data_IF_855856026712
#
_entry.id   IF_855856026712
#
_cell.length_a   1.000
_cell.length_b   1.000
_cell.length_c   1.000
_cell.angle_alpha   90.00
_cell.angle_beta   90.00
_cell.angle_gamma   90.00
#
_symmetry.space_group_name_H-M   'P 1'
#
loop_
_entity.id
_entity.type
_entity.pdbx_description
1 polymer ?
#
# COMPACT_ATOMS: atom_id res chain seq x y z
N UNK A 1 -41.79 29.38 17.71
CA UNK A 1 -41.52 30.84 17.63
C UNK A 1 -41.16 31.02 19.32
N UNK A 2 -40.35 32.01 19.51
CA UNK A 2 -39.60 32.09 21.13
C UNK A 2 -40.43 33.42 21.00
N UNK A 3 -41.59 33.09 22.23
CA UNK A 3 -42.75 33.84 22.97
C UNK A 3 -41.62 35.23 23.62
N UNK A 4 -41.72 36.24 23.45
CA UNK A 4 -40.99 37.47 24.59
C UNK A 4 -42.00 36.90 25.82
N UNK A 5 -41.42 37.26 27.22
CA UNK A 5 -41.47 37.31 28.50
C UNK A 5 -42.08 38.45 28.59
N UNK A 6 -43.13 38.50 28.83
CA UNK A 6 -44.01 39.91 28.78
C UNK A 6 -44.27 40.08 30.99
N UNK A 7 -44.65 38.90 31.10
CA UNK A 7 -44.63 38.78 32.92
C UNK A 7 -43.48 39.44 33.63
N UNK A 8 -42.18 39.36 33.04
CA UNK A 8 -41.14 38.97 33.29
C UNK A 8 -40.90 40.92 33.41
N UNK A 9 -40.85 41.23 31.95
CA UNK A 9 -40.51 42.18 31.47
C UNK A 9 -41.14 43.25 32.62
N UNK A 10 -42.88 43.46 32.58
CA UNK A 10 -43.69 44.26 33.22
C UNK A 10 -43.07 44.40 34.71
N UNK A 11 -42.63 43.19 35.45
CA UNK A 11 -42.41 43.10 36.97
C UNK A 11 -41.61 44.01 37.11
N UNK A 12 -40.43 43.98 35.78
CA UNK A 12 -39.93 45.31 35.97
C UNK A 12 -39.93 46.68 36.21
N UNK A 13 -40.63 47.13 34.84
CA UNK A 13 -41.60 48.43 35.00
C UNK A 13 -43.01 48.72 35.78
N UNK A 14 -43.25 47.67 36.68
CA UNK A 14 -44.46 47.80 37.69
C UNK A 14 -43.97 48.59 38.95
N UNK A 15 -42.32 48.91 38.93
CA UNK A 15 -41.80 49.58 39.64
C UNK A 15 -41.69 50.98 39.80
N UNK A 16 -41.85 51.67 38.34
CA UNK A 16 -41.13 52.78 37.98
C UNK A 16 -42.72 53.88 38.36
N UNK A 17 -42.36 54.97 38.37
CA UNK A 17 -43.41 56.36 38.65
C UNK A 17 -43.38 56.96 37.40
N UNK A 18 -44.67 57.62 36.81
CA UNK A 18 -45.17 58.16 35.92
C UNK A 18 -44.01 58.66 35.21
N UNK A 19 -42.85 60.08 35.80
CA UNK A 19 -42.17 60.56 35.21
C UNK A 19 -41.02 59.49 34.57
N UNK A 20 -40.75 58.71 35.16
CA UNK A 20 -39.55 57.53 34.68
C UNK A 20 -40.19 56.78 33.72
N UNK A 21 -41.27 56.05 33.71
CA UNK A 21 -41.23 55.57 32.68
C UNK A 21 -41.57 56.77 31.34
N UNK A 22 -42.23 58.14 31.63
CA UNK A 22 -42.31 58.84 30.14
C UNK A 22 -40.55 59.49 30.33
N UNK A 23 -40.08 59.21 30.86
CA UNK A 23 -38.36 59.51 30.15
C UNK A 23 -37.60 58.30 29.69
N UNK A 24 -38.15 56.96 29.91
CA UNK A 24 -37.64 55.67 29.80
C UNK A 24 -38.66 55.83 28.54
N UNK A 25 -39.04 56.59 28.05
CA UNK A 25 -39.76 56.04 26.46
C UNK A 25 -39.15 57.50 25.77
N UNK A 26 -38.83 58.57 26.36
CA UNK A 26 -38.40 59.18 25.33
C UNK A 26 -36.47 59.15 25.58
N UNK A 27 -35.66 58.24 25.75
CA UNK A 27 -34.73 58.06 25.96
C UNK A 27 -34.48 56.22 25.59
N UNK A 28 -34.07 55.95 24.61
CA UNK A 28 -33.67 55.16 23.86
C UNK A 28 -32.33 54.06 24.91
N UNK A 29 -31.23 55.05 25.40
CA UNK A 29 -30.55 54.02 26.08
C UNK A 29 -30.93 54.10 27.43
N UNK A 30 -31.61 54.67 28.27
CA UNK A 30 -32.42 54.06 29.80
C UNK A 30 -33.67 53.02 29.04
N UNK A 31 -34.36 53.43 28.10
CA UNK A 31 -35.32 51.80 27.53
C UNK A 31 -33.93 50.71 27.57
N UNK A 32 -33.23 50.38 26.82
CA UNK A 32 -32.18 49.63 26.59
C UNK A 32 -31.36 49.04 27.85
N UNK A 33 -30.94 49.86 28.51
CA UNK A 33 -30.72 49.08 29.92
C UNK A 33 -31.67 49.01 30.66
N UNK A 34 -32.59 49.23 30.63
CA UNK A 34 -34.11 48.06 31.44
C UNK A 34 -34.26 46.84 30.27
N UNK A 35 -34.09 46.72 29.42
CA UNK A 35 -34.20 46.06 28.25
C UNK A 35 -33.14 44.85 28.47
N UNK A 36 -31.65 45.29 28.97
CA UNK A 36 -30.74 44.39 28.88
C UNK A 36 -31.37 43.51 30.86
N UNK A 37 -31.88 44.37 31.47
CA UNK A 37 -31.99 43.71 32.92
C UNK A 37 -33.16 41.97 32.65
N UNK A 38 -33.81 42.38 31.57
CA UNK A 38 -34.82 41.29 31.37
C UNK A 38 -34.35 40.19 31.67
N UNK A 39 -35.21 39.31 32.86
CA UNK A 39 -34.44 37.85 32.62
C UNK A 39 -33.78 37.18 31.39
N UNK A 40 -34.99 36.61 30.05
CA UNK A 40 -35.17 36.40 28.93
C UNK A 40 -33.55 37.01 28.57
N UNK A 41 -33.34 38.32 28.46
CA UNK A 41 -32.29 38.86 27.44
C UNK A 41 -30.87 38.86 28.66
N UNK A 42 -30.75 38.45 29.42
CA UNK A 42 -29.84 38.00 30.17
C UNK A 42 -29.23 36.41 29.80
N UNK A 43 -30.62 35.75 29.77
CA UNK A 43 -29.95 34.16 29.68
C UNK A 43 -29.98 33.94 28.43
N UNK A 44 -30.12 34.92 27.17
CA UNK A 44 -29.51 34.60 25.86
C UNK A 44 -28.39 35.59 25.29
N UNK A 45 -27.79 36.72 26.30
CA UNK A 45 -26.58 36.98 26.22
C UNK A 45 -25.80 36.28 26.74
N UNK A 46 -25.82 35.79 28.15
CA UNK A 46 -25.40 34.27 28.60
C UNK A 46 -25.23 33.35 27.25
N UNK A 47 -26.43 32.47 26.93
CA UNK A 47 -26.66 31.66 26.19
C UNK A 47 -25.21 31.82 24.87
N UNK A 48 -25.38 33.24 24.21
CA UNK A 48 -24.41 33.94 23.27
C UNK A 48 -23.22 33.63 23.66
N UNK A 49 -22.63 34.12 24.85
CA UNK A 49 -21.17 34.72 25.15
C UNK A 49 -20.71 32.74 26.02
N UNK A 50 -21.59 31.81 26.05
CA UNK A 50 -21.08 30.65 26.15
C UNK A 50 -20.95 30.23 25.08
N UNK A 51 -22.08 30.12 24.12
CA UNK A 51 -21.51 29.36 22.35
C UNK A 51 -20.47 30.33 21.98
N UNK A 52 -20.10 31.54 21.84
CA UNK A 52 -18.73 32.09 21.24
C UNK A 52 -17.89 31.38 21.99
N UNK A 53 -17.70 31.63 23.71
CA UNK A 53 -16.45 30.37 23.81
C UNK A 53 -16.08 29.60 23.73
N UNK A 54 -17.02 28.47 23.68
CA UNK A 54 -17.15 27.08 23.35
C UNK A 54 -16.95 26.86 21.92
N UNK A 55 -17.26 27.93 20.95
CA UNK A 55 -16.68 28.14 18.99
C UNK A 55 -14.97 28.38 19.86
N UNK A 56 -14.95 29.19 20.20
CA UNK A 56 -13.31 29.97 20.28
C UNK A 56 -12.40 28.67 20.60
N UNK A 57 -12.84 27.81 21.87
CA UNK A 57 -12.10 27.11 22.16
C UNK A 57 -12.02 25.59 21.18
N UNK A 58 -13.30 25.30 20.53
CA UNK A 58 -13.13 24.51 19.81
C UNK A 58 -11.90 25.33 18.79
N UNK A 59 -12.30 26.12 17.86
CA UNK A 59 -11.20 26.26 17.07
C UNK A 59 -10.10 26.69 17.40
N UNK A 60 -9.64 27.09 18.36
CA UNK A 60 -8.23 27.15 19.28
C UNK A 60 -7.31 25.42 19.20
N UNK A 61 -8.46 24.73 19.71
CA UNK A 61 -8.06 23.34 20.02
C UNK A 61 -8.03 22.81 18.43
N UNK A 62 -8.71 23.24 17.27
CA UNK A 62 -8.68 22.34 16.12
C UNK A 62 -6.86 23.06 15.71
N UNK A 63 -7.03 24.28 15.28
CA UNK A 63 -5.33 25.16 15.19
C UNK A 63 -4.61 23.58 15.63
N UNK A 64 -4.74 23.76 17.03
CA UNK A 64 -3.37 22.99 17.65
C UNK A 64 -3.51 21.82 17.67
N UNK A 65 -4.12 21.62 16.33
CA UNK A 65 -4.45 19.42 15.69
C UNK A 65 -3.68 19.92 14.79
N UNK A 66 -3.62 21.10 13.83
CA UNK A 66 -3.05 21.06 12.64
C UNK A 66 -1.65 20.69 12.81
N UNK A 67 -0.94 21.34 13.31
CA UNK A 67 0.77 20.73 13.36
C UNK A 67 0.77 19.09 13.12
N UNK A 68 0.24 19.13 13.88
CA UNK A 68 0.30 17.37 14.30
C UNK A 68 -0.18 16.52 13.06
N UNK A 69 -1.65 17.04 12.60
CA UNK A 69 -2.16 16.18 11.53
C UNK A 69 -1.05 16.60 9.91
N UNK A 70 -0.55 18.09 9.98
CA UNK A 70 0.24 18.09 9.07
C UNK A 70 1.77 17.30 8.82
N UNK A 71 2.27 16.89 10.23
CA UNK A 71 3.31 16.13 10.38
C UNK A 71 3.53 14.78 9.81
N UNK A 72 2.22 14.23 10.81
CA UNK A 72 1.61 12.48 10.17
C UNK A 72 1.44 12.76 8.99
N UNK A 73 0.88 13.64 8.46
CA UNK A 73 0.50 13.76 6.86
C UNK A 73 1.91 13.52 5.74
N UNK A 74 2.88 14.26 6.24
CA UNK A 74 4.08 14.49 5.96
C UNK A 74 4.99 12.94 5.87
N UNK A 75 4.86 12.46 7.11
CA UNK A 75 5.29 11.03 7.88
C UNK A 75 5.18 9.93 6.83
N UNK A 76 3.31 9.98 6.25
CA UNK A 76 3.16 8.80 5.96
C UNK A 76 3.06 8.62 4.15
N UNK A 77 3.69 10.11 3.68
CA UNK A 77 3.80 10.69 2.39
C UNK A 77 5.28 10.49 2.38
N UNK A 78 6.05 10.32 3.42
CA UNK A 78 7.66 10.12 3.23
C UNK A 78 7.53 8.14 3.07
N UNK A 79 6.90 7.78 4.19
CA UNK A 79 6.95 6.31 4.12
C UNK A 79 6.33 5.79 2.79
N UNK A 80 5.50 6.01 2.39
CA UNK A 80 4.57 5.92 0.63
C UNK A 80 5.76 5.46 -0.03
N UNK A 81 6.60 7.38 -0.07
CA UNK A 81 7.29 7.33 -1.38
C UNK A 81 8.57 6.25 -1.14
N UNK A 82 9.26 5.70 0.01
CA UNK A 82 10.17 5.32 -0.07
C UNK A 82 9.76 3.37 -0.31
N UNK A 83 8.47 3.06 0.57
CA UNK A 83 7.68 1.89 -0.03
C UNK A 83 8.15 1.64 -2.04
N UNK A 84 7.08 2.60 -2.14
CA UNK A 84 7.40 2.70 -3.54
C UNK A 84 8.72 2.62 -4.54
N UNK A 85 9.64 3.31 -4.04
CA UNK A 85 11.19 3.55 -4.68
C UNK A 85 11.73 2.03 -3.90
N UNK A 86 11.50 1.19 -2.85
CA UNK A 86 11.96 -0.25 -2.76
C UNK A 86 10.95 -1.16 -3.74
N UNK A 87 10.09 -1.00 -3.89
CA UNK A 87 9.15 -2.12 -4.43
C UNK A 87 9.66 -1.82 -6.11
N UNK A 88 9.59 -0.20 -7.12
CA UNK A 88 10.32 -0.65 -8.03
C UNK A 88 11.70 -1.31 -8.46
N UNK A 89 12.77 -0.76 -7.38
CA UNK A 89 13.85 -1.53 -7.10
C UNK A 89 14.02 -3.55 -6.89
N UNK A 90 12.78 -3.62 -6.15
CA UNK A 90 12.43 -5.20 -6.07
C UNK A 90 12.23 -5.70 -7.92
N UNK A 91 11.38 -4.68 -8.31
CA UNK A 91 10.95 -4.93 -9.56
C UNK A 91 12.27 -5.25 -10.69
N UNK A 92 12.81 -4.37 -10.48
CA UNK A 92 14.17 -4.02 -10.66
C UNK A 92 15.35 -5.78 -11.02
N UNK A 93 15.04 -5.61 -9.83
CA UNK A 93 15.93 -7.28 -9.75
C UNK A 93 15.62 -8.17 -10.01
N UNK A 94 14.00 -8.26 -9.38
CA UNK A 94 13.51 -9.51 -10.36
C UNK A 94 13.51 -9.73 -11.96
N UNK A 95 13.53 -8.37 -12.53
CA UNK A 95 13.45 -8.82 -14.06
C UNK A 95 15.37 -9.04 -14.34
N UNK A 96 16.35 -8.25 -14.02
CA UNK A 96 17.66 -8.64 -14.09
C UNK A 96 17.95 -10.32 -13.39
N UNK A 97 17.06 -10.28 -12.26
CA UNK A 97 17.47 -11.77 -12.18
C UNK A 97 16.63 -13.16 -13.18
N UNK A 98 15.70 -12.48 -13.97
CA UNK A 98 15.03 -13.23 -14.78
C UNK A 98 15.58 -13.15 -16.08
N UNK A 99 15.96 -12.51 -16.46
CA UNK A 99 16.96 -12.09 -17.69
C UNK A 99 18.08 -12.75 -17.58
N UNK A 100 18.99 -12.97 -16.54
CA UNK A 100 19.95 -13.95 -16.36
C UNK A 100 19.61 -15.07 -15.94
N UNK A 101 18.41 -15.71 -15.09
CA UNK A 101 17.68 -17.10 -15.22
C UNK A 101 17.21 -17.68 -16.48
N UNK A 102 17.08 -16.74 -17.21
CA UNK A 102 16.97 -17.10 -18.81
C UNK A 102 17.38 -17.85 -19.55
N UNK A 103 17.02 -19.01 -19.69
CA UNK A 103 17.63 -20.03 -20.37
C UNK A 103 18.91 -20.97 -19.68
N UNK A 104 19.24 -20.51 -18.22
CA UNK A 104 19.93 -21.08 -17.37
C UNK A 104 18.92 -22.27 -16.13
N UNK A 105 18.18 -22.48 -16.78
CA UNK A 105 17.02 -23.76 -16.21
C UNK A 105 17.84 -25.23 -16.02
N UNK A 106 18.00 -25.58 -14.91
CA UNK A 106 18.69 -26.82 -14.30
C UNK A 106 18.14 -28.11 -15.44
N UNK A 107 16.92 -27.82 -16.38
CA UNK A 107 16.33 -29.12 -17.14
C UNK A 107 17.01 -28.35 -18.35
N UNK A 108 17.11 -27.36 -18.53
CA UNK A 108 17.92 -26.45 -19.92
C UNK A 108 19.37 -26.50 -19.76
N UNK A 109 19.73 -27.00 -18.95
CA UNK A 109 21.20 -27.40 -18.95
C UNK A 109 21.86 -28.69 -19.00
N UNK A 110 20.64 -29.93 -18.80
CA UNK A 110 20.53 -30.97 -18.74
C UNK A 110 20.87 -31.55 -19.68
N UNK A 111 19.75 -30.77 -20.73
CA UNK A 111 19.43 -31.14 -22.39
C UNK A 111 20.71 -30.70 -22.61
N UNK A 112 21.39 -29.41 -22.81
CA UNK A 112 22.24 -28.80 -23.62
C UNK A 112 23.68 -29.75 -23.44
N UNK A 113 23.88 -30.27 -22.03
CA UNK A 113 24.96 -31.31 -21.55
C UNK A 113 25.04 -32.96 -22.58
N UNK A 114 23.66 -33.22 -22.59
CA UNK A 114 23.45 -34.25 -23.01
C UNK A 114 23.61 -34.31 -24.46
N UNK A 115 22.85 -33.01 -25.46
CA UNK A 115 23.18 -33.07 -26.73
C UNK A 115 25.16 -32.72 -26.95
N UNK A 116 25.50 -31.81 -26.22
CA UNK A 116 27.14 -31.86 -26.27
C UNK A 116 27.40 -33.28 -26.21
N UNK A 117 27.02 -34.18 -25.23
CA UNK A 117 27.73 -34.98 -25.39
C UNK A 117 27.20 -36.72 -26.58
N UNK A 118 26.09 -36.22 -26.78
CA UNK A 118 25.92 -36.99 -27.95
C UNK A 118 27.11 -36.33 -29.61
N UNK A 119 26.68 -34.73 -29.94
CA UNK A 119 27.88 -33.89 -30.70
C UNK A 119 29.35 -34.95 -30.66
N UNK A 120 29.36 -35.04 -29.27
CA UNK A 120 30.92 -35.28 -28.95
C UNK A 120 31.26 -36.49 -29.15
N UNK A 121 29.69 -38.17 -29.23
CA UNK A 121 29.66 -39.18 -29.46
C UNK A 121 30.28 -39.18 -31.11
N UNK A 122 29.22 -38.88 -31.55
CA UNK A 122 29.25 -38.98 -33.27
C UNK A 122 30.71 -37.66 -33.92
N UNK A 123 31.13 -36.92 -33.39
CA UNK A 123 32.42 -36.72 -33.49
C UNK A 123 33.44 -37.88 -33.48
N UNK A 124 33.49 -38.33 -32.24
CA UNK A 124 34.50 -39.93 -32.03
C UNK A 124 34.04 -40.76 -32.96
N UNK A 125 32.99 -41.25 -33.12
CA UNK A 125 32.50 -42.16 -34.64
C UNK A 125 33.07 -41.96 -35.66
N UNK A 126 32.91 -40.82 -36.12
CA UNK A 126 33.20 -40.01 -37.37
C UNK A 126 34.86 -39.99 -36.97
N UNK A 127 35.35 -40.44 -36.71
CA UNK A 127 37.58 -39.81 -36.13
C UNK A 127 37.85 -41.25 -36.21
N UNK A 128 36.57 -42.10 -35.78
CA UNK A 128 37.17 -44.08 -35.89
C UNK A 128 36.91 -44.27 -37.16
N UNK A 129 35.40 -44.32 -38.14
CA UNK A 129 35.17 -44.46 -39.50
C UNK A 129 36.45 -43.39 -40.37
N UNK A 130 36.56 -42.47 -39.98
CA UNK A 130 38.17 -42.06 -40.84
C UNK A 130 39.19 -42.85 -40.72
N UNK A 131 39.51 -43.58 -39.89
CA UNK A 131 40.92 -44.82 -39.52
C UNK A 131 40.38 -45.35 -40.51
N UNK A 132 39.37 -46.28 -39.78
CA UNK A 132 38.74 -47.32 -40.22
C UNK A 132 38.78 -47.23 -41.80
N UNK A 133 38.61 -46.28 -42.60
CA UNK A 133 38.71 -45.98 -44.27
C UNK A 133 39.82 -45.84 -44.75
N UNK A 134 41.27 -45.96 -43.64
CA UNK A 134 42.62 -44.90 -44.68
C UNK A 134 42.70 -43.76 -44.16
N UNK A 135 41.48 -43.03 -43.89
CA UNK A 135 41.56 -41.53 -44.32
C UNK A 135 42.78 -40.66 -43.17
N UNK A 136 43.25 -41.22 -42.61
CA UNK A 136 44.12 -40.82 -41.43
C UNK A 136 44.94 -42.05 -40.67
N UNK A 137 45.89 -41.90 -40.39
CA UNK A 137 47.05 -42.65 -39.50
C UNK A 137 46.73 -43.18 -38.11
N UNK A 138 47.40 -44.00 -37.58
CA UNK A 138 47.25 -44.20 -36.46
C UNK A 138 47.87 -43.43 -35.29
N UNK A 139 49.07 -42.69 -35.20
CA UNK A 139 49.23 -40.97 -34.48
C UNK A 139 48.42 -40.37 -34.53
N UNK A 140 47.45 -39.95 -35.42
CA UNK A 140 46.54 -38.93 -35.55
C UNK A 140 45.50 -39.63 -34.97
N UNK A 141 45.09 -40.48 -35.01
CA UNK A 141 43.73 -41.24 -34.20
C UNK A 141 43.77 -41.33 -33.03
N UNK A 142 45.34 -41.91 -32.41
CA UNK A 142 45.43 -41.56 -30.91
C UNK A 142 45.14 -40.25 -30.38
N UNK A 143 45.68 -39.40 -30.83
CA UNK A 143 45.87 -38.22 -30.70
C UNK A 143 44.76 -37.06 -30.72
N UNK A 144 43.67 -37.71 -31.75
CA UNK A 144 41.94 -37.07 -31.70
C UNK A 144 41.08 -37.70 -31.13
N UNK A 145 41.43 -38.82 -31.21
CA UNK A 145 40.26 -40.21 -30.71
C UNK A 145 40.61 -40.10 -29.47
N UNK A 146 41.44 -40.48 -28.71
CA UNK A 146 41.59 -40.54 -27.02
C UNK A 146 41.09 -39.15 -26.38
N UNK A 147 41.45 -37.90 -26.96
CA UNK A 147 41.11 -36.44 -26.04
C UNK A 147 39.36 -36.24 -26.34
N UNK A 148 38.91 -36.93 -27.41
CA UNK A 148 37.53 -36.51 -27.58
C UNK A 148 36.53 -37.53 -27.09
N UNK A 149 37.01 -38.97 -26.52
CA UNK A 149 36.35 -39.87 -26.24
C UNK A 149 36.70 -39.53 -24.47
N UNK A 150 37.74 -39.14 -24.44
CA UNK A 150 37.72 -38.26 -22.78
C UNK A 150 36.20 -37.60 -22.05
N UNK A 151 36.50 -36.33 -23.33
CA UNK A 151 35.21 -35.46 -23.21
C UNK A 151 34.22 -36.02 -23.12
N UNK A 152 33.92 -36.80 -24.32
CA UNK A 152 32.55 -37.35 -24.70
C UNK A 152 32.35 -38.44 -23.13
N UNK A 153 33.09 -39.25 -22.37
CA UNK A 153 32.30 -39.68 -21.28
C UNK A 153 32.11 -39.22 -20.02
N UNK A 154 32.86 -37.88 -19.43
CA UNK A 154 32.58 -37.04 -19.02
C UNK A 154 31.85 -36.05 -18.73
N UNK A 155 31.47 -35.88 -20.20
CA UNK A 155 30.20 -35.23 -20.28
C UNK A 155 29.14 -35.80 -19.52
N UNK A 156 28.82 -37.29 -20.55
CA UNK A 156 27.86 -38.56 -20.26
C UNK A 156 27.78 -38.60 -18.97
N UNK A 157 28.78 -38.71 -18.40
CA UNK A 157 28.85 -38.49 -16.74
C UNK A 157 28.61 -37.80 -16.11
N UNK A 158 28.36 -36.68 -16.40
CA UNK A 158 27.72 -35.45 -15.95
C UNK A 158 26.31 -35.09 -15.67
N UNK A 159 25.83 -35.30 -16.99
CA UNK A 159 24.31 -35.56 -17.58
C UNK A 159 23.97 -36.70 -16.80
N UNK A 160 24.77 -37.59 -16.48
CA UNK A 160 23.65 -38.66 -15.71
C UNK A 160 23.79 -38.21 -14.28
N UNK A 161 24.66 -37.26 -13.56
CA UNK A 161 25.31 -37.29 -12.42
C UNK A 161 23.86 -35.95 -12.31
N UNK A 162 24.04 -35.25 -12.98
CA UNK A 162 23.08 -33.86 -12.93
C UNK A 162 21.46 -34.64 -12.92
N UNK A 163 21.13 -35.58 -13.50
CA UNK A 163 19.54 -36.22 -13.91
C UNK A 163 19.55 -37.09 -12.54
N UNK A 164 20.28 -37.66 -12.07
CA UNK A 164 19.98 -38.12 -10.50
C UNK A 164 19.41 -37.23 -9.44
N UNK A 165 20.73 -35.85 -9.64
CA UNK A 165 20.32 -35.26 -8.49
C UNK A 165 19.32 -34.29 -8.88
N UNK A 166 18.56 -34.41 -9.95
CA UNK A 166 17.02 -33.29 -10.46
C UNK A 166 15.92 -34.32 -9.74
N UNK A 167 16.16 -35.45 -10.33
CA UNK A 167 15.20 -36.71 -9.91
C UNK A 167 14.99 -36.98 -8.28
N UNK A 168 16.41 -36.69 -7.35
CA UNK A 168 16.46 -36.98 -6.24
C UNK A 168 15.58 -35.42 -5.52
N UNK A 169 16.00 -34.47 -6.20
CA UNK A 169 15.40 -33.29 -5.78
C UNK A 169 13.98 -32.89 -5.32
N UNK A 170 13.69 -33.39 -6.59
CA UNK A 170 11.75 -33.99 -7.06
C UNK A 170 11.61 -34.37 -5.35
N UNK A 171 12.40 -35.29 -4.68
CA UNK A 171 11.67 -36.50 -4.16
C UNK A 171 12.00 -35.51 -2.33
N UNK A 172 12.62 -34.75 -2.15
CA UNK A 172 12.65 -34.10 -1.07
C UNK A 172 12.59 -32.66 -0.83
N UNK A 173 11.51 -31.95 -1.61
CA UNK A 173 10.55 -30.79 -1.93
C UNK A 173 9.54 -31.01 -1.64
N UNK A 174 8.77 -31.83 -0.53
CA UNK A 174 7.81 -32.21 -0.44
C UNK A 174 8.03 -30.87 0.89
N UNK A 175 7.92 -30.28 0.97
CA UNK A 175 8.52 -29.22 1.68
C UNK A 175 8.10 -27.85 1.55
N UNK A 176 7.03 -27.31 1.90
CA UNK A 176 6.05 -26.13 0.97
C UNK A 176 7.01 -25.11 1.67
N UNK A 177 7.61 -24.40 0.45
CA UNK A 177 7.74 -23.27 -0.16
C UNK A 177 6.63 -22.55 -0.34
N UNK A 178 6.37 -21.75 0.95
CA UNK A 178 5.32 -20.48 0.46
C UNK A 178 5.64 -19.75 -0.22
N UNK A 179 5.00 -19.28 -1.16
CA UNK A 179 5.34 -18.17 -2.27
C UNK A 179 5.00 -17.00 -1.25
N UNK A 180 6.01 -15.87 -1.42
CA UNK A 180 6.37 -15.49 -0.64
C UNK A 180 5.29 -14.62 -0.79
N UNK A 181 4.09 -14.42 0.49
CA UNK A 181 2.85 -13.45 0.45
C UNK A 181 3.21 -12.52 0.60
N UNK A 182 3.09 -11.74 -0.45
CA UNK A 182 2.84 -9.95 0.49
C UNK A 182 1.38 -10.05 0.77
N UNK A 183 1.89 -9.41 2.13
CA UNK A 183 0.65 -9.23 2.87
C UNK A 183 -0.36 -7.85 2.22
N UNK A 184 -1.44 -8.16 1.30
CA UNK A 184 -2.33 -7.56 1.35
C UNK A 184 -3.18 -7.27 2.65
N UNK A 185 -3.49 -6.37 2.99
CA UNK A 185 -4.26 -5.82 4.43
C UNK A 185 -5.69 -6.72 4.44
N UNK A 186 -5.72 -7.44 5.16
CA UNK A 186 -6.95 -8.66 5.42
C UNK A 186 -7.62 -7.68 6.48
N UNK A 187 -8.85 -6.74 6.01
CA UNK A 187 -9.52 -6.64 7.36
C UNK A 187 -10.34 -7.79 7.23
N UNK A 188 -9.95 -8.25 8.80
CA UNK A 188 -11.02 -9.33 9.34
C UNK A 188 -12.28 -8.80 9.76
N UNK A 189 -13.12 -9.45 9.49
CA UNK A 189 -14.77 -9.40 10.14
C UNK A 189 -14.58 -10.13 11.49
N UNK A 190 -14.85 -9.20 12.33
CA UNK A 190 -15.00 -9.79 13.97
C UNK A 190 -16.11 -9.20 14.30
N UNK A 191 -16.84 -10.41 14.45
CA UNK A 191 -18.26 -10.62 15.00
C UNK A 191 -18.23 -10.62 16.28
N UNK A 192 -18.76 -9.10 17.00
CA UNK A 192 -18.65 -8.79 17.96
C UNK A 192 -19.03 -7.22 18.65
N UNK A 193 -20.19 -6.80 18.77
CA UNK A 193 -20.91 -5.61 18.58
C UNK A 193 -20.41 -4.90 19.86
N UNK A 194 -20.47 -3.49 19.26
CA UNK A 194 -20.70 -2.04 20.63
C UNK A 194 -20.39 -1.10 19.82
N UNK A 195 -21.64 -0.39 19.67
CA UNK A 195 -22.06 0.51 19.08
C UNK A 195 -20.71 1.91 19.07
N UNK A 196 -21.15 2.26 17.59
CA UNK A 196 -20.59 3.64 17.24
C UNK A 196 -21.42 4.36 16.17
N UNK A 197 -21.72 5.43 16.38
CA UNK A 197 -22.94 6.29 15.51
C UNK A 197 -22.51 6.83 14.40
N UNK A 198 -22.08 5.70 12.91
CA UNK A 198 -21.83 6.44 11.68
C UNK A 198 -22.66 5.71 10.99
N UNK A 199 -23.12 6.34 9.45
CA UNK A 199 -24.11 5.49 8.36
C UNK A 199 -23.58 5.07 7.79
N UNK A 200 -23.44 3.51 8.25
CA UNK A 200 -23.02 1.95 6.87
C UNK A 200 -23.99 1.85 5.93
N UNK A 201 -23.87 2.63 5.12
CA UNK A 201 -24.07 2.49 3.62
C UNK A 201 -23.37 2.42 2.93
N UNK A 202 -23.98 1.50 1.46
CA UNK A 202 -22.53 1.07 0.63
C UNK A 202 -21.94 2.11 -0.07
N UNK A 203 -20.72 2.00 -0.20
CA UNK A 203 -19.71 3.05 -0.25
C UNK A 203 -19.27 2.68 -1.97
N UNK A 204 -20.47 3.00 -2.26
CA UNK A 204 -20.34 3.43 -3.93
C UNK A 204 -19.35 4.89 -4.41
N UNK A 205 -18.22 4.84 -3.90
CA UNK A 205 -17.47 6.03 -4.09
C UNK A 205 -17.15 5.83 -5.13
N UNK A 206 -17.08 7.26 -6.13
CA UNK A 206 -16.40 7.16 -7.55
C UNK A 206 -14.76 7.33 -7.50
N UNK A 207 -14.17 6.51 -8.02
CA UNK A 207 -12.52 6.27 -8.23
C UNK A 207 -12.17 7.72 -8.92
N UNK A 208 -10.91 8.67 -8.40
CA UNK A 208 -11.00 9.19 -9.17
C UNK A 208 -9.88 8.74 -10.22
N UNK A 209 -9.95 8.88 -11.28
CA UNK A 209 -9.42 8.47 -12.62
C UNK A 209 -9.55 8.16 -14.20
N UNK A 210 -11.18 7.85 -13.76
CA UNK A 210 -11.85 6.90 -15.27
C UNK A 210 -12.50 7.71 -15.90
N UNK A 211 -12.08 9.44 -16.38
CA UNK A 211 -12.79 9.41 -17.42
C UNK A 211 -11.44 10.16 -18.54
N UNK A 212 -11.53 9.16 -19.50
CA UNK A 212 -10.32 9.49 -20.71
C UNK A 212 -11.08 10.46 -21.37
N UNK A 213 -10.13 11.41 -21.81
CA UNK A 213 -10.83 12.59 -22.61
C UNK A 213 -11.42 11.97 -23.80
N UNK A 214 -12.20 12.13 -24.45
CA UNK A 214 -12.70 12.16 -25.89
C UNK A 214 -13.11 13.36 -26.42
N UNK A 215 -12.11 13.92 -27.58
CA UNK A 215 -12.55 15.62 -28.09
C UNK A 215 -12.92 14.39 -29.17
#
# INVERSE_FOLDING_TARGET
MIQPDYPSAMGLLSHLNSDELKEMLNDDTKFDSILKDVKQVKDWETEKETIIVSNRSLAEYNLSKEPELQGLKAEVQEKSEVGENLCSRIQELLDEYKTKSAGISPDTTLALLQTAAAESEEESENIAQDFLTGKIDVDKFLEDFEQIRKTMHLRKFKAEKMGELLRSGQSSFGNGVSKPYLPYPSYANAQGVQNVPYPMGPLNMPMPGMYGNHF
#
